data_IF_715875149229
#
_entry.id   IF_715875149229
#
_cell.length_a   1.000
_cell.length_b   1.000
_cell.length_c   1.000
_cell.angle_alpha   90.00
_cell.angle_beta   90.00
_cell.angle_gamma   90.00
#
_symmetry.space_group_name_H-M   'P 1'
#
loop_
_entity.id
_entity.type
_entity.pdbx_description
1 polymer ?
#
# COMPACT_ATOMS: atom_id res chain seq x y z
N UNK A 1 19.41 -35.26 -3.82
CA UNK A 1 20.50 -34.70 -2.55
C UNK A 1 21.53 -34.38 -3.34
N UNK A 2 22.02 -34.39 -4.70
CA UNK A 2 23.06 -33.97 -5.28
C UNK A 2 23.24 -33.08 -5.98
N UNK A 3 21.89 -32.80 -6.19
CA UNK A 3 21.57 -31.17 -6.87
C UNK A 3 21.66 -29.76 -6.09
N UNK A 4 21.10 -30.04 -4.98
CA UNK A 4 20.98 -28.83 -3.51
C UNK A 4 22.68 -28.92 -3.37
N UNK A 5 23.38 -29.78 -2.71
CA UNK A 5 24.76 -29.64 -2.75
C UNK A 5 25.21 -28.93 -3.65
N UNK A 6 25.04 -29.56 -4.96
CA UNK A 6 26.52 -28.38 -5.91
C UNK A 6 25.66 -27.21 -6.10
N UNK A 7 24.65 -26.72 -5.48
CA UNK A 7 24.09 -25.39 -5.46
C UNK A 7 24.95 -24.36 -4.61
N UNK A 8 24.69 -25.18 -3.16
CA UNK A 8 25.50 -24.70 -1.94
C UNK A 8 27.10 -24.47 -2.48
N UNK A 9 27.52 -25.85 -3.05
CA UNK A 9 29.17 -25.34 -3.34
C UNK A 9 29.41 -24.54 -4.32
N UNK A 10 28.29 -24.15 -5.45
CA UNK A 10 28.71 -22.65 -6.00
C UNK A 10 28.85 -21.98 -5.12
N UNK A 11 27.64 -21.73 -4.80
CA UNK A 11 27.23 -20.14 -4.11
C UNK A 11 28.77 -19.93 -2.85
N UNK A 12 29.10 -21.06 -2.40
CA UNK A 12 30.40 -20.62 -1.05
C UNK A 12 31.15 -20.69 -1.85
N UNK A 13 31.89 -21.11 -3.16
CA UNK A 13 32.86 -20.76 -4.07
C UNK A 13 32.61 -19.19 -4.76
N UNK A 14 31.23 -18.68 -4.72
CA UNK A 14 31.51 -16.85 -5.22
C UNK A 14 31.52 -16.29 -3.87
N UNK A 15 32.14 -16.71 -2.46
CA UNK A 15 31.96 -16.15 -1.76
C UNK A 15 30.56 -16.16 -0.90
N UNK A 16 29.43 -16.74 -0.70
CA UNK A 16 28.65 -16.82 0.27
C UNK A 16 28.86 -17.55 1.18
N UNK A 17 28.40 -17.07 2.44
CA UNK A 17 28.99 -17.68 3.81
C UNK A 17 27.44 -18.25 4.75
N UNK A 18 26.18 -17.36 4.57
CA UNK A 18 25.52 -17.66 5.48
C UNK A 18 24.19 -18.08 4.33
N UNK A 19 23.71 -18.90 4.51
CA UNK A 19 22.69 -20.06 4.08
C UNK A 19 21.41 -19.95 4.66
N UNK A 20 20.48 -20.29 3.76
CA UNK A 20 19.08 -20.57 4.87
C UNK A 20 18.36 -21.68 3.82
N UNK A 21 17.36 -22.49 4.23
CA UNK A 21 16.47 -23.03 2.94
C UNK A 21 15.31 -22.94 3.61
N UNK A 22 14.04 -22.72 2.56
CA UNK A 22 12.60 -22.04 3.06
C UNK A 22 11.84 -22.82 2.91
N UNK A 23 11.15 -23.20 3.67
CA UNK A 23 9.68 -23.81 3.23
C UNK A 23 8.34 -23.29 3.53
N UNK A 24 8.22 -22.18 3.30
CA UNK A 24 6.94 -21.25 3.53
C UNK A 24 6.35 -21.35 2.30
N UNK A 25 4.94 -21.18 2.02
CA UNK A 25 3.68 -21.22 1.41
C UNK A 25 4.43 -22.91 0.38
N UNK A 26 4.51 -23.82 0.65
CA UNK A 26 4.52 -24.72 0.05
C UNK A 26 3.65 -25.70 1.01
N UNK A 27 3.42 -27.11 -0.36
CA UNK A 27 1.85 -27.78 0.13
C UNK A 27 2.66 -29.14 -0.30
N UNK A 28 2.26 -30.45 -0.14
CA UNK A 28 1.72 -31.45 -0.33
C UNK A 28 3.61 -32.63 0.52
N UNK A 29 4.16 -32.86 0.48
CA UNK A 29 4.75 -33.77 1.58
C UNK A 29 6.09 -32.88 1.98
N UNK A 30 6.50 -31.75 1.17
CA UNK A 30 7.63 -30.78 1.63
C UNK A 30 7.64 -30.29 2.94
N UNK A 31 5.97 -30.14 3.45
CA UNK A 31 5.30 -29.66 4.59
C UNK A 31 5.86 -30.69 6.09
N UNK A 32 6.56 -31.98 5.94
CA UNK A 32 6.86 -32.75 6.88
C UNK A 32 8.07 -32.09 7.48
N UNK A 33 7.83 -32.19 8.75
CA UNK A 33 8.31 -31.35 9.87
C UNK A 33 9.61 -32.74 9.66
N UNK A 34 9.45 -34.05 9.66
CA UNK A 34 10.09 -34.70 10.13
C UNK A 34 11.00 -34.82 8.85
N UNK A 35 10.68 -35.25 7.80
CA UNK A 35 11.53 -34.64 6.62
C UNK A 35 12.55 -33.67 6.52
N UNK A 36 11.72 -32.39 6.80
CA UNK A 36 12.22 -30.96 6.86
C UNK A 36 13.49 -31.44 7.80
N UNK A 37 13.74 -31.78 9.03
CA UNK A 37 14.50 -32.07 10.03
C UNK A 37 15.63 -32.72 9.31
N UNK A 38 15.47 -33.89 8.59
CA UNK A 38 16.51 -34.82 8.45
C UNK A 38 17.45 -34.01 7.09
N UNK A 39 16.62 -33.76 6.33
CA UNK A 39 17.03 -32.62 5.32
C UNK A 39 18.36 -31.41 5.80
N UNK A 40 17.38 -30.88 6.60
CA UNK A 40 18.75 -29.85 7.37
C UNK A 40 19.41 -30.42 8.35
N UNK A 41 19.25 -31.20 8.46
CA UNK A 41 20.59 -31.81 9.46
C UNK A 41 21.67 -32.29 8.67
N UNK A 42 20.88 -32.85 7.68
CA UNK A 42 22.06 -33.52 6.68
C UNK A 42 22.87 -32.55 6.29
N UNK A 43 22.44 -31.79 5.86
CA UNK A 43 23.30 -30.22 5.22
C UNK A 43 23.93 -29.61 6.33
N UNK A 44 23.67 -28.72 7.57
CA UNK A 44 24.29 -28.17 8.35
C UNK A 44 25.24 -29.47 9.38
N UNK A 45 25.14 -30.71 8.58
CA UNK A 45 26.42 -31.58 9.29
C UNK A 45 27.45 -32.20 8.36
N UNK A 46 27.12 -31.54 7.19
CA UNK A 46 28.44 -32.34 6.03
C UNK A 46 28.26 -31.15 4.85
N UNK A 47 27.54 -29.75 5.30
CA UNK A 47 27.83 -28.65 4.15
C UNK A 47 28.46 -27.43 5.39
N UNK A 48 27.57 -26.95 6.01
CA UNK A 48 27.85 -25.84 7.38
C UNK A 48 28.94 -26.62 8.28
N UNK A 49 28.82 -27.34 9.14
CA UNK A 49 29.65 -27.89 9.75
C UNK A 49 31.11 -27.83 9.73
N UNK A 50 31.40 -28.32 8.10
CA UNK A 50 32.40 -28.58 7.32
C UNK A 50 33.74 -27.29 7.03
N UNK A 51 32.86 -26.38 7.43
CA UNK A 51 33.18 -25.26 6.68
C UNK A 51 33.54 -24.13 7.74
N UNK A 52 34.29 -23.89 8.03
CA UNK A 52 35.02 -22.92 9.53
C UNK A 52 34.89 -21.87 9.41
N UNK A 53 34.25 -21.30 8.38
CA UNK A 53 33.91 -19.39 7.45
C UNK A 53 31.96 -19.77 7.22
N UNK A 54 31.19 -20.76 7.47
CA UNK A 54 30.02 -20.64 7.23
C UNK A 54 29.20 -20.47 8.47
N UNK A 55 28.60 -19.75 8.46
CA UNK A 55 27.28 -19.21 9.36
C UNK A 55 26.10 -20.56 9.72
N UNK A 56 25.99 -20.47 11.19
CA UNK A 56 24.59 -21.16 11.20
C UNK A 56 24.14 -21.05 10.01
N UNK A 57 23.07 -22.45 9.71
CA UNK A 57 22.10 -23.12 8.76
C UNK A 57 20.70 -22.36 9.21
N UNK A 58 19.82 -21.45 8.27
CA UNK A 58 18.65 -20.87 9.20
C UNK A 58 17.64 -21.65 8.23
N UNK A 59 16.66 -21.80 8.75
CA UNK A 59 15.31 -22.31 8.24
C UNK A 59 13.88 -21.32 8.38
N UNK A 60 13.15 -21.19 6.87
CA UNK A 60 11.82 -20.77 7.13
C UNK A 60 10.84 -21.89 7.40
N UNK A 61 10.06 -22.28 8.40
CA UNK A 61 9.21 -23.13 8.74
C UNK A 61 7.75 -23.40 7.55
N UNK A 62 7.33 -24.21 7.33
CA UNK A 62 5.85 -23.79 6.29
C UNK A 62 4.90 -23.65 7.42
N UNK A 63 5.03 -23.63 8.55
CA UNK A 63 4.01 -22.80 9.79
C UNK A 63 4.94 -21.82 10.70
N UNK A 64 4.85 -20.71 9.47
CA UNK A 64 5.99 -19.30 9.93
C UNK A 64 5.70 -18.31 10.80
N UNK A 65 4.26 -18.65 10.87
CA UNK A 65 3.06 -17.67 12.04
C UNK A 65 2.44 -18.15 12.90
N UNK A 66 1.97 -18.00 14.10
CA UNK A 66 1.13 -18.48 14.98
C UNK A 66 -0.42 -18.94 14.31
N UNK A 67 -0.80 -17.87 13.60
CA UNK A 67 -2.36 -17.82 12.67
C UNK A 67 -2.10 -19.11 11.62
N UNK A 68 -1.33 -19.65 11.14
CA UNK A 68 -1.42 -20.49 10.21
C UNK A 68 -0.91 -21.96 11.33
N UNK A 69 -0.33 -21.96 12.41
CA UNK A 69 0.25 -23.13 13.28
C UNK A 69 -1.35 -23.86 14.00
N UNK A 70 -1.27 -24.74 13.56
CA UNK A 70 -1.77 -26.09 15.06
C UNK A 70 -0.96 -26.68 14.93
N UNK A 71 -0.61 -26.11 16.57
CA UNK A 71 -0.33 -27.23 18.00
C UNK A 71 -0.76 -28.62 18.44
N UNK A 72 -1.77 -28.86 17.91
CA UNK A 72 -2.21 -30.55 18.02
C UNK A 72 -1.74 -31.25 16.94
N UNK A 73 -1.26 -30.80 15.56
CA UNK A 73 -0.58 -31.24 15.12
C UNK A 73 0.93 -31.73 15.06
N UNK A 74 1.56 -30.73 16.24
CA UNK A 74 2.92 -30.58 16.92
C UNK A 74 3.98 -30.52 15.98
N UNK A 75 3.70 -29.92 14.69
CA UNK A 75 4.67 -29.49 13.28
C UNK A 75 6.08 -28.46 13.86
N UNK A 76 6.19 -27.27 14.82
CA UNK A 76 6.75 -26.27 15.11
C UNK A 76 7.23 -27.15 16.44
N UNK A 77 6.66 -28.09 17.51
CA UNK A 77 7.16 -29.09 18.19
C UNK A 77 8.12 -30.13 17.75
N UNK A 78 7.89 -30.84 16.72
CA UNK A 78 8.82 -31.89 15.87
C UNK A 78 9.78 -30.97 15.60
N UNK A 79 9.73 -29.92 14.94
CA UNK A 79 11.11 -29.38 14.87
C UNK A 79 11.89 -28.85 15.73
N UNK A 80 11.59 -28.52 16.67
CA UNK A 80 12.30 -28.10 18.01
C UNK A 80 13.22 -29.28 18.66
N UNK A 81 12.63 -30.70 18.42
CA UNK A 81 13.20 -31.78 19.28
C UNK A 81 13.88 -32.40 18.16
N UNK A 82 13.97 -32.21 16.48
CA UNK A 82 15.01 -32.76 15.94
C UNK A 82 15.49 -32.57 15.31
N UNK A 83 15.52 -30.88 14.87
CA UNK A 83 16.65 -30.13 13.99
C UNK A 83 18.03 -30.07 15.51
N UNK A 84 19.02 -29.99 14.69
CA UNK A 84 20.36 -29.50 14.94
C UNK A 84 20.05 -28.30 16.12
N UNK A 85 20.63 -28.23 16.76
CA UNK A 85 20.09 -27.00 17.96
C UNK A 85 21.27 -25.82 17.30
N UNK A 86 21.90 -25.83 16.47
CA UNK A 86 22.75 -24.65 15.53
C UNK A 86 21.56 -23.91 14.59
N UNK A 87 20.60 -24.89 13.72
CA UNK A 87 19.85 -24.16 13.28
C UNK A 87 18.83 -23.24 13.42
N UNK A 88 18.86 -22.54 13.10
CA UNK A 88 17.94 -21.27 13.25
C UNK A 88 16.85 -21.21 12.64
N UNK A 89 15.49 -20.89 13.45
CA UNK A 89 14.41 -20.88 12.64
C UNK A 89 13.31 -19.92 12.64
N UNK A 90 13.02 -19.17 11.46
CA UNK A 90 12.70 -18.06 11.26
C UNK A 90 10.96 -18.11 11.85
N UNK A 91 10.86 -16.94 11.91
CA UNK A 91 9.53 -16.58 12.34
C UNK A 91 8.68 -15.21 12.12
N UNK A 92 7.47 -14.85 11.93
CA UNK A 92 6.87 -14.06 11.44
C UNK A 92 5.89 -13.13 12.21
N UNK A 93 5.82 -13.43 13.31
CA UNK A 93 4.78 -13.50 14.48
C UNK A 93 3.71 -14.35 14.87
N UNK A 94 2.41 -13.18 15.40
CA UNK A 94 0.93 -14.14 15.74
C UNK A 94 0.91 -13.99 14.20
N UNK A 95 0.73 -13.33 13.47
CA UNK A 95 0.54 -13.62 11.92
C UNK A 95 1.81 -13.48 10.88
N UNK A 96 1.17 -13.55 9.42
CA UNK A 96 2.03 -13.32 8.35
C UNK A 96 3.19 -11.82 8.66
N UNK A 97 1.92 -10.60 8.97
CA UNK A 97 2.23 -9.46 9.51
C UNK A 97 1.80 -9.12 10.47
N UNK A 98 2.31 -8.87 11.92
CA UNK A 98 2.51 -8.76 13.04
C UNK A 98 3.87 -7.79 13.19
N UNK A 99 3.37 -7.10 14.89
CA UNK A 99 4.62 -6.69 15.34
C UNK A 99 4.78 -7.93 16.55
N UNK A 100 5.91 -7.58 16.60
CA UNK A 100 6.68 -8.52 17.56
C UNK A 100 6.34 -9.10 18.93
N UNK A 101 5.64 -9.39 20.02
CA UNK A 101 5.21 -9.08 21.25
C UNK A 101 5.97 -10.04 22.37
N UNK A 102 6.12 -9.92 23.49
CA UNK A 102 6.59 -10.30 24.01
C UNK A 102 6.45 -12.08 24.46
N UNK A 103 4.64 -12.08 24.66
CA UNK A 103 3.82 -12.76 24.61
C UNK A 103 3.84 -13.86 23.45
N UNK A 104 4.26 -13.29 22.04
CA UNK A 104 4.48 -13.92 20.34
C UNK A 104 5.39 -14.78 20.75
N UNK A 105 6.56 -14.05 20.55
CA UNK A 105 8.26 -14.88 21.25
C UNK A 105 8.57 -15.97 21.98
N UNK A 106 7.33 -15.74 22.98
CA UNK A 106 7.51 -16.58 24.20
C UNK A 106 6.74 -17.67 23.81
N UNK A 107 5.80 -17.62 22.94
CA UNK A 107 5.03 -18.96 22.75
C UNK A 107 5.91 -19.91 21.49
N UNK A 108 6.44 -19.20 20.65
CA UNK A 108 7.30 -19.87 19.69
C UNK A 108 8.88 -20.58 20.02
N UNK A 109 9.22 -19.73 21.34
CA UNK A 109 10.46 -20.22 21.52
C UNK A 109 10.55 -21.51 22.58
N UNK A 110 9.50 -21.71 22.95
CA UNK A 110 9.07 -22.93 23.72
C UNK A 110 8.74 -24.07 23.09
N UNK A 111 8.18 -23.88 22.24
CA UNK A 111 7.84 -24.73 20.90
C UNK A 111 9.11 -25.05 20.12
N UNK A 112 9.93 -24.19 19.48
CA UNK A 112 11.00 -24.31 18.64
C UNK A 112 12.52 -25.18 19.78
N UNK A 113 12.09 -24.61 21.24
CA UNK A 113 13.40 -24.74 22.37
C UNK A 113 14.52 -24.10 21.76
N UNK A 114 14.61 -22.83 21.35
CA UNK A 114 15.55 -22.11 21.10
C UNK A 114 14.74 -20.58 20.62
N UNK A 115 15.84 -19.57 21.08
CA UNK A 115 15.40 -18.49 19.97
C UNK A 115 15.13 -18.43 18.51
N UNK A 116 13.70 -17.71 18.41
CA UNK A 116 13.50 -17.65 17.23
C UNK A 116 13.93 -16.61 16.24
N UNK A 117 14.45 -16.87 14.76
CA UNK A 117 15.25 -16.20 13.97
C UNK A 117 13.62 -14.57 13.39
N UNK A 118 14.03 -14.12 13.90
CA UNK A 118 12.56 -12.82 13.60
C UNK A 118 12.94 -12.68 12.08
N UNK A 119 11.87 -12.92 11.40
CA UNK A 119 11.37 -12.40 10.04
C UNK A 119 10.33 -11.53 9.96
N UNK A 120 10.66 -9.83 10.54
CA UNK A 120 9.48 -9.28 10.20
C UNK A 120 9.05 -8.50 9.14
N UNK A 121 7.95 -8.98 8.56
CA UNK A 121 6.91 -8.18 7.60
C UNK A 121 6.90 -6.74 7.48
N UNK A 122 8.37 -5.72 7.55
CA UNK A 122 7.80 -4.41 7.35
C UNK A 122 9.08 -3.95 6.92
N UNK A 123 9.07 -3.04 6.07
CA UNK A 123 8.01 -2.12 5.24
C UNK A 123 7.27 -2.96 3.83
N UNK A 124 7.00 -4.43 4.22
CA UNK A 124 6.83 -4.96 3.21
C UNK A 124 4.82 -4.61 2.54
N UNK A 125 4.90 -4.15 1.20
CA UNK A 125 3.87 -3.49 0.74
C UNK A 125 3.11 -4.37 -0.51
N UNK A 126 3.81 -5.90 -1.00
CA UNK A 126 3.32 -6.45 -1.57
C UNK A 126 1.63 -6.79 -2.27
N UNK A 127 0.87 -6.36 -0.80
CA UNK A 127 -0.60 -6.84 -0.51
C UNK A 127 -1.32 -5.33 -0.66
N UNK A 128 -0.49 -3.94 -0.82
CA UNK A 128 -0.80 -2.62 -1.15
C UNK A 128 -0.35 -2.25 -1.20
N UNK A 129 0.18 -2.44 -3.16
CA UNK A 129 1.04 -2.21 -4.02
C UNK A 129 1.08 -0.04 -4.03
N UNK A 130 -0.34 0.08 -4.09
CA UNK A 130 -0.70 1.60 -4.16
C UNK A 130 -0.09 2.40 -3.24
N UNK A 131 0.36 1.82 -1.84
CA UNK A 131 0.90 2.85 -0.39
C UNK A 131 2.20 2.27 -0.65
N UNK A 132 2.10 3.72 0.35
CA UNK A 132 3.54 3.84 0.86
C UNK A 132 3.71 3.57 2.26
N UNK A 133 4.91 3.08 2.82
CA UNK A 133 4.98 2.84 4.65
C UNK A 133 6.66 3.60 4.79
N UNK A 134 6.19 5.39 4.96
CA UNK A 134 7.39 6.20 5.05
C UNK A 134 7.47 6.46 6.66
N UNK A 135 6.25 5.81 7.37
CA UNK A 135 6.00 6.72 8.68
C UNK A 135 7.64 5.71 10.14
N UNK A 136 7.11 6.55 11.02
CA UNK A 136 7.97 5.94 12.21
C UNK A 136 7.66 4.00 12.58
N UNK A 137 8.51 3.34 12.50
CA UNK A 137 8.77 2.37 12.92
C UNK A 137 8.76 1.93 14.27
N UNK A 138 7.33 1.19 14.75
CA UNK A 138 7.00 1.12 16.30
C UNK A 138 6.32 -0.61 16.48
N UNK A 139 5.95 -0.54 17.55
CA UNK A 139 5.00 -2.00 17.61
C UNK A 139 5.94 -3.25 18.42
N UNK A 140 7.39 -3.12 17.84
CA UNK A 140 8.18 -4.66 18.53
C UNK A 140 8.42 -4.30 19.63
N UNK A 141 7.84 -5.35 20.56
CA UNK A 141 8.92 -4.63 21.96
C UNK A 141 10.22 -4.95 21.99
N UNK A 142 10.41 -3.85 23.35
CA UNK A 142 12.07 -3.27 23.08
C UNK A 142 12.52 -4.18 24.46
N UNK A 143 11.97 -5.31 24.99
CA UNK A 143 12.62 -5.92 25.83
C UNK A 143 13.37 -7.53 25.62
N UNK A 144 12.60 -7.81 24.29
CA UNK A 144 12.88 -9.24 23.75
C UNK A 144 14.07 -9.66 22.86
N UNK A 145 15.19 -8.71 23.14
CA UNK A 145 16.24 -8.83 22.64
C UNK A 145 17.08 -10.32 22.68
N UNK A 146 17.20 -10.66 23.93
CA UNK A 146 17.71 -12.28 24.67
C UNK A 146 16.71 -13.03 24.21
N UNK A 147 15.51 -13.00 23.40
CA UNK A 147 14.29 -14.30 23.13
C UNK A 147 14.62 -14.24 21.52
N UNK A 148 15.92 -13.57 20.90
CA UNK A 148 15.59 -13.65 19.52
C UNK A 148 17.13 -13.80 19.08
N UNK A 149 17.28 -14.92 18.32
CA UNK A 149 18.52 -15.49 17.64
C UNK A 149 19.08 -14.57 16.35
N UNK A 150 18.50 -13.72 15.49
CA UNK A 150 18.45 -12.45 14.79
C UNK A 150 17.18 -12.09 14.52
N UNK A 151 17.01 -11.01 13.51
CA UNK A 151 16.29 -10.03 13.20
C UNK A 151 16.62 -9.87 11.80
N UNK A 152 15.56 -10.14 10.78
CA UNK A 152 15.58 -9.81 9.42
C UNK A 152 14.33 -8.80 8.92
N UNK A 153 14.38 -7.98 8.48
CA UNK A 153 12.91 -7.24 7.33
C UNK A 153 12.65 -7.37 6.44
N UNK A 154 11.50 -7.43 6.05
CA UNK A 154 11.06 -7.79 4.81
C UNK A 154 10.88 -6.02 3.89
N UNK A 155 10.88 -5.20 2.94
CA UNK A 155 11.20 -3.53 2.61
C UNK A 155 9.58 -3.95 1.76
N UNK A 156 9.36 -2.77 1.41
CA UNK A 156 8.78 -2.59 0.19
C UNK A 156 9.65 -2.75 -1.31
N UNK A 157 8.52 -3.15 -2.14
CA UNK A 157 9.28 -2.63 -3.50
C UNK A 157 9.60 -1.68 -3.96
N UNK A 158 9.67 -0.54 -3.06
CA UNK A 158 10.30 0.69 -3.65
C UNK A 158 11.67 0.81 -2.35
N UNK A 159 12.89 0.69 -3.24
CA UNK A 159 14.27 0.03 -2.64
C UNK A 159 14.47 1.91 -1.59
N UNK A 160 14.45 2.69 -2.36
CA UNK A 160 14.51 4.06 -1.86
C UNK A 160 13.69 4.70 -0.46
N UNK A 161 12.44 4.58 -0.94
CA UNK A 161 11.81 4.25 0.31
C UNK A 161 11.34 3.59 1.07
N UNK A 162 12.11 2.21 1.10
CA UNK A 162 12.36 1.70 2.49
C UNK A 162 13.65 1.96 2.98
N UNK A 163 14.25 2.91 2.35
CA UNK A 163 15.69 3.11 3.76
C UNK A 163 15.28 3.71 5.00
N UNK A 164 13.94 4.51 5.24
CA UNK A 164 13.89 4.75 5.93
C UNK A 164 13.01 4.12 7.10
N UNK A 165 12.52 3.04 6.84
CA UNK A 165 12.05 1.88 7.98
C UNK A 165 13.53 1.10 7.89
N UNK A 166 14.40 0.86 7.18
CA UNK A 166 15.24 -0.08 7.01
C UNK A 166 16.64 0.43 8.12
N UNK A 167 16.30 1.93 7.90
CA UNK A 167 17.17 2.44 9.04
C UNK A 167 16.84 2.22 10.57
N UNK A 168 15.69 2.49 10.59
CA UNK A 168 15.08 2.60 11.86
C UNK A 168 14.99 0.77 12.45
N UNK A 169 14.27 -0.29 11.47
CA UNK A 169 14.75 -1.64 12.12
C UNK A 169 16.60 -1.69 12.24
N UNK A 170 17.54 -1.71 11.41
CA UNK A 170 19.17 -1.24 11.93
C UNK A 170 19.37 -1.04 13.40
N UNK A 171 18.92 0.18 13.75
CA UNK A 171 18.80 0.57 14.98
C UNK A 171 18.20 -0.25 15.89
N UNK A 172 16.72 -0.33 15.95
CA UNK A 172 15.93 -1.68 16.91
C UNK A 172 16.81 -2.63 16.99
N UNK A 173 17.26 -3.17 15.99
CA UNK A 173 18.18 -4.66 15.77
C UNK A 173 19.26 -4.67 16.63
N UNK A 174 19.80 -3.15 16.92
CA UNK A 174 20.73 -2.91 17.21
C UNK A 174 21.13 -2.97 18.70
N UNK A 175 20.02 -2.33 19.29
CA UNK A 175 19.67 -1.92 21.03
C UNK A 175 18.35 -1.87 21.01
N UNK A 176 17.51 -2.39 20.85
CA UNK A 176 16.09 -2.61 20.96
C UNK A 176 15.86 -1.83 22.55
N UNK A 177 16.33 -2.10 23.97
CA UNK A 177 15.91 -1.62 24.68
C UNK A 177 16.46 0.26 24.84
N UNK A 178 16.71 0.40 24.07
CA UNK A 178 17.09 2.38 24.06
C UNK A 178 16.60 2.81 22.73
N UNK A 179 15.98 2.01 21.56
CA UNK A 179 14.93 2.30 20.47
C UNK A 179 14.63 3.25 20.75
N UNK A 180 14.12 4.36 20.12
CA UNK A 180 13.24 5.47 19.88
C UNK A 180 12.97 5.61 18.32
N UNK A 181 11.34 5.35 18.44
CA UNK A 181 10.70 5.02 17.23
C UNK A 181 10.65 6.41 16.15
N UNK A 182 10.60 7.37 17.12
CA UNK A 182 10.28 8.92 16.51
C UNK A 182 11.73 9.44 16.12
N UNK A 183 12.67 9.49 17.25
CA UNK A 183 14.42 9.75 17.08
C UNK A 183 14.55 9.27 16.09
N UNK A 184 14.46 7.81 15.81
CA UNK A 184 15.56 7.13 14.60
C UNK A 184 14.70 7.35 13.41
N UNK A 185 13.50 7.50 13.39
CA UNK A 185 12.99 8.18 12.11
C UNK A 185 12.92 9.25 11.27
N UNK A 186 13.42 10.49 12.18
CA UNK A 186 13.96 11.72 11.73
C UNK A 186 15.17 11.64 11.51
N UNK A 187 16.15 11.20 12.56
CA UNK A 187 17.21 10.86 11.91
C UNK A 187 17.87 10.05 10.39
N UNK A 188 16.65 9.20 10.43
CA UNK A 188 16.63 8.70 9.39
C UNK A 188 16.57 9.40 7.82
N UNK A 189 15.63 10.24 8.09
CA UNK A 189 15.28 11.13 7.21
C UNK A 189 15.83 11.96 6.75
N UNK A 190 16.81 12.68 7.85
CA UNK A 190 17.94 13.72 8.00
C UNK A 190 18.61 13.21 7.23
N UNK A 191 19.63 11.97 7.18
CA UNK A 191 20.55 11.43 6.83
C UNK A 191 20.20 11.04 5.32
N UNK A 192 19.03 10.48 4.48
CA UNK A 192 18.66 10.37 3.47
C UNK A 192 18.57 11.63 2.57
N UNK A 193 17.92 12.59 3.05
CA UNK A 193 17.86 14.04 2.57
C UNK A 193 17.97 15.17 3.23
N UNK A 194 19.00 15.18 3.66
CA UNK A 194 19.30 16.82 4.86
C UNK A 194 18.98 17.81 3.89
N UNK A 195 19.10 18.39 2.93
CA UNK A 195 18.55 19.73 2.14
C UNK A 195 17.37 19.89 2.22
N UNK A 196 16.70 18.45 2.47
CA UNK A 196 14.88 18.82 2.46
C UNK A 196 14.06 18.13 3.42
N UNK A 197 15.11 17.78 4.29
CA UNK A 197 14.25 16.66 5.83
C UNK A 197 13.13 17.03 6.15
N UNK A 198 12.55 18.47 5.96
CA UNK A 198 11.54 18.92 6.40
C UNK A 198 10.72 18.58 6.09
N UNK A 199 10.14 18.83 4.60
CA UNK A 199 9.38 18.05 3.25
C UNK A 199 9.33 17.25 3.67
N UNK A 200 10.36 16.21 3.34
CA UNK A 200 10.37 14.78 3.34
C UNK A 200 9.72 14.46 4.67
N UNK A 201 9.94 14.41 5.71
CA UNK A 201 9.09 14.47 7.55
C UNK A 201 7.89 14.14 7.07
N UNK A 202 7.45 15.93 6.71
CA UNK A 202 6.06 15.64 6.40
C UNK A 202 5.50 14.93 5.16
N UNK A 203 6.07 15.03 4.52
CA UNK A 203 5.24 14.08 3.56
C UNK A 203 4.88 12.56 3.89
N UNK A 204 6.10 11.88 4.52
CA UNK A 204 6.05 10.39 5.27
C UNK A 204 4.99 10.53 6.48
N UNK A 205 4.71 11.81 6.85
CA UNK A 205 4.39 11.30 8.22
C UNK A 205 2.59 11.30 7.41
N UNK A 206 2.80 11.57 6.40
CA UNK A 206 0.95 11.58 5.69
C UNK A 206 0.96 10.00 4.24
N UNK A 207 2.17 9.69 4.70
CA UNK A 207 2.28 8.31 3.90
C UNK A 207 2.82 7.37 4.63
N UNK A 208 1.77 6.81 5.84
CA UNK A 208 2.67 5.98 6.74
C UNK A 208 1.18 4.59 6.99
N UNK A 209 0.52 4.74 6.46
CA UNK A 209 -0.48 3.82 6.78
C UNK A 209 -1.04 2.65 5.49
N UNK A 210 -1.31 1.85 5.21
CA UNK A 210 -1.47 0.85 3.57
C UNK A 210 -3.21 0.99 3.46
N UNK A 211 -4.11 1.70 4.41
CA UNK A 211 -5.69 1.72 4.38
C UNK A 211 -5.58 0.15 4.74
N UNK A 212 -7.58 -0.35 4.71
CA UNK A 212 -7.65 -1.19 5.14
C UNK A 212 -7.20 -2.56 4.17
N UNK A 213 -6.73 -3.68 4.68
CA UNK A 213 -6.04 -4.95 3.93
C UNK A 213 -6.90 -6.16 4.76
N UNK A 214 -6.20 -7.39 3.13
CA UNK A 214 -6.27 -8.68 4.18
C UNK A 214 -5.51 -8.92 5.60
N UNK A 215 -4.76 -8.73 5.59
CA UNK A 215 -3.85 -8.89 7.04
C UNK A 215 -4.17 -7.88 8.07
N UNK A 216 -5.20 -6.93 7.99
CA UNK A 216 -6.03 -5.98 9.03
C UNK A 216 -4.37 -5.56 9.47
N UNK A 217 -3.82 -5.48 8.75
CA UNK A 217 -2.02 -4.31 9.59
C UNK A 217 -2.53 -3.21 8.93
N UNK A 218 -2.52 -2.07 10.45
CA UNK A 218 -2.87 -0.76 10.07
C UNK A 218 -1.67 -0.35 10.85
N UNK A 219 -1.24 1.54 10.21
CA UNK A 219 -0.32 2.25 10.95
C UNK A 219 -0.57 3.79 11.43
N UNK A 220 -0.32 4.48 12.47
CA UNK A 220 -0.73 5.59 12.33
C UNK A 220 -0.39 6.67 11.09
N UNK A 221 -1.16 6.97 11.15
CA UNK A 221 -0.59 8.62 9.29
C UNK A 221 -1.35 9.61 9.96
N UNK A 222 -1.13 10.77 9.69
CA UNK A 222 -1.37 11.79 9.86
C UNK A 222 -1.51 12.80 11.61
N UNK A 223 -0.69 11.80 12.21
CA UNK A 223 -1.24 11.71 13.91
C UNK A 223 -1.57 13.01 14.84
N UNK A 224 -0.57 14.07 14.34
CA UNK A 224 -0.61 15.76 14.42
C UNK A 224 -1.94 15.88 14.08
N UNK A 225 -2.51 15.91 13.01
CA UNK A 225 -3.69 16.65 12.25
C UNK A 225 -4.67 15.97 12.44
N UNK A 226 -4.82 14.48 12.79
CA UNK A 226 -6.01 13.91 13.84
C UNK A 226 -7.24 15.06 14.32
N UNK A 227 -6.49 15.31 15.66
CA UNK A 227 -7.39 16.08 16.35
C UNK A 227 -8.54 17.22 15.85
N UNK A 228 -7.63 18.07 14.99
CA UNK A 228 -8.01 18.85 13.87
C UNK A 228 -9.20 18.32 13.11
N UNK A 229 -9.10 17.22 12.05
CA UNK A 229 -9.53 16.36 11.25
C UNK A 229 -11.07 16.00 12.81
N UNK A 230 -10.65 15.62 13.27
CA UNK A 230 -11.86 15.01 14.29
C UNK A 230 -12.83 16.33 14.57
N UNK A 231 -12.40 17.61 14.93
CA UNK A 231 -13.15 18.46 15.36
C UNK A 231 -13.71 19.25 14.44
N UNK A 232 -13.29 19.42 13.08
CA UNK A 232 -14.01 19.73 11.54
C UNK A 232 -14.68 18.59 11.40
N UNK A 233 -14.61 17.67 11.37
CA UNK A 233 -15.56 16.24 11.42
C UNK A 233 -16.82 16.34 12.22
N UNK A 234 -16.46 17.09 12.97
CA UNK A 234 -17.92 17.10 14.41
C UNK A 234 -18.65 18.50 13.92
N UNK A 235 -17.96 19.01 13.94
CA UNK A 235 -18.49 20.66 13.76
C UNK A 235 -19.05 21.01 12.03
N UNK A 236 -18.36 20.90 11.29
CA UNK A 236 -18.73 21.25 9.77
C UNK A 236 -19.59 19.52 9.14
N UNK A 237 -18.76 18.65 9.04
CA UNK A 237 -19.66 18.08 8.01
C UNK A 237 -20.91 17.39 9.18
N UNK A 238 -20.92 16.81 10.45
CA UNK A 238 -22.08 17.07 11.27
C UNK A 238 -23.42 18.21 11.23
N UNK A 239 -22.44 18.89 11.92
CA UNK A 239 -23.35 20.45 12.30
C UNK A 239 -23.55 21.58 11.36
N UNK A 240 -22.57 21.72 10.24
CA UNK A 240 -22.58 22.44 9.57
C UNK A 240 -22.13 23.84 10.05
N UNK A 241 -21.15 23.87 10.96
CA UNK A 241 -19.80 25.01 11.42
C UNK A 241 -19.01 24.43 11.98
N UNK A 242 -18.46 25.40 11.71
CA UNK A 242 -16.74 25.54 12.00
C UNK A 242 -16.19 26.53 13.08
N UNK A 243 -14.27 26.16 13.59
CA UNK A 243 -13.92 27.05 14.15
C UNK A 243 -13.03 27.79 13.45
N UNK A 244 -12.97 29.13 13.15
CA UNK A 244 -11.94 29.65 12.34
C UNK A 244 -10.23 28.98 12.53
N UNK A 245 -9.85 28.35 13.81
CA UNK A 245 -8.90 28.00 14.24
C UNK A 245 -8.38 26.58 13.49
N UNK A 246 -9.57 25.30 13.42
CA UNK A 246 -9.48 24.50 12.70
C UNK A 246 -9.04 24.45 11.36
N UNK A 247 -10.40 25.74 10.45
CA UNK A 247 -10.09 25.31 9.44
C UNK A 247 -8.76 26.42 8.40
N UNK A 248 -8.01 27.09 9.66
CA UNK A 248 -7.00 27.74 9.81
C UNK A 248 -5.79 27.03 9.77
N UNK A 249 -5.75 25.61 10.26
CA UNK A 249 -4.97 24.54 10.68
C UNK A 249 -5.15 23.72 9.59
N UNK A 250 -6.33 22.95 9.09
CA UNK A 250 -6.58 22.65 7.53
C UNK A 250 -5.67 23.62 6.58
N UNK A 251 -6.43 24.45 5.96
CA UNK A 251 -5.53 25.22 5.06
C UNK A 251 -4.20 25.46 4.90
N UNK A 252 -3.15 25.66 6.06
CA UNK A 252 -1.96 25.66 6.63
C UNK A 252 -1.41 24.34 6.20
N UNK A 253 -2.15 23.15 6.16
CA UNK A 253 -2.13 21.76 6.36
C UNK A 253 -2.11 21.57 4.97
N UNK A 254 -2.76 22.03 3.81
CA UNK A 254 -2.85 21.66 2.72
C UNK A 254 -2.55 22.61 2.03
N UNK A 255 -1.76 23.84 2.14
CA UNK A 255 -0.82 24.45 1.65
C UNK A 255 0.79 24.34 1.81
N UNK A 256 1.01 23.79 3.07
CA UNK A 256 2.25 23.12 3.13
C UNK A 256 2.11 21.32 2.25
N UNK A 257 1.29 20.43 2.27
CA UNK A 257 1.18 19.52 1.28
C UNK A 257 1.65 20.12 -0.15
N UNK A 258 1.57 21.28 -0.88
CA UNK A 258 1.95 21.94 -1.60
C UNK A 258 3.08 22.16 -2.07
N UNK A 259 3.17 23.15 -1.15
CA UNK A 259 5.06 23.69 -0.91
C UNK A 259 5.94 22.52 -0.70
N UNK A 260 5.78 21.59 0.07
CA UNK A 260 6.26 20.28 0.47
C UNK A 260 6.89 19.59 -0.79
N UNK A 261 5.56 19.22 -1.28
CA UNK A 261 6.03 18.56 -2.89
C UNK A 261 6.83 19.03 -4.28
N UNK A 262 6.36 20.77 -3.96
CA UNK A 262 7.36 21.22 -5.29
C UNK A 262 8.72 21.40 -4.88
N UNK A 263 8.51 21.64 -3.37
CA UNK A 263 10.66 21.34 -3.27
C UNK A 263 11.18 20.11 -3.52
N UNK A 264 10.62 19.05 -2.69
CA UNK A 264 11.17 17.48 -2.68
C UNK A 264 11.46 17.52 -4.45
N UNK A 265 10.33 17.60 -4.97
CA UNK A 265 10.51 17.42 -6.86
C UNK A 265 11.40 18.00 -6.96
N UNK A 266 12.12 19.68 -6.69
CA UNK A 266 13.33 19.81 -6.81
C UNK A 266 14.55 19.79 -6.71
N UNK A 267 14.55 18.63 -5.59
CA UNK A 267 15.57 17.64 -5.44
C UNK A 267 15.77 16.43 -6.09
N UNK A 268 15.07 16.40 -7.25
CA UNK A 268 14.74 14.97 -7.71
C UNK A 268 15.96 14.35 -8.40
N UNK A 269 16.75 15.10 -9.45
CA UNK A 269 18.07 15.09 -9.85
C UNK A 269 19.29 14.43 -9.38
N UNK A 270 19.08 15.01 -8.38
CA UNK A 270 20.15 14.28 -7.15
C UNK A 270 19.59 13.08 -6.23
N UNK A 271 18.44 12.72 -6.09
CA UNK A 271 18.15 11.88 -4.94
C UNK A 271 16.89 10.89 -5.59
N UNK A 272 17.51 9.43 -5.39
CA UNK A 272 17.09 8.77 -6.16
C UNK A 272 15.59 8.25 -5.17
N UNK A 273 15.76 8.69 -3.96
CA UNK A 273 14.36 8.45 -3.75
C UNK A 273 12.94 9.64 -3.97
N UNK A 274 13.48 10.52 -4.25
CA UNK A 274 12.69 11.70 -4.74
C UNK A 274 12.27 10.98 -6.05
N UNK A 275 12.75 10.52 -6.85
CA UNK A 275 12.55 9.78 -8.58
C UNK A 275 11.88 8.65 -8.43
N UNK A 276 11.73 7.99 -7.05
CA UNK A 276 11.07 6.61 -6.68
C UNK A 276 9.59 7.21 -6.56
N UNK A 277 9.51 8.16 -5.05
CA UNK A 277 8.21 8.36 -4.77
C UNK A 277 7.43 9.33 -5.39
N UNK A 278 7.73 10.31 -7.17
CA UNK A 278 7.55 11.25 -7.75
C UNK A 278 6.10 10.88 -7.48
N UNK A 279 5.24 9.99 -8.41
CA UNK A 279 3.91 10.02 -8.86
C UNK A 279 2.94 10.15 -7.23
N UNK A 280 3.66 9.42 -6.14
CA UNK A 280 3.10 9.85 -5.15
C UNK A 280 2.76 11.13 -4.33
N UNK A 281 3.93 11.69 -4.73
CA UNK A 281 4.68 13.51 -4.40
C UNK A 281 3.72 14.48 -5.44
N UNK A 282 3.17 14.03 -6.32
CA UNK A 282 2.40 14.53 -7.16
C UNK A 282 0.62 14.31 -6.84
N UNK A 283 0.46 13.18 -6.34
CA UNK A 283 -1.02 12.99 -5.86
C UNK A 283 -1.00 13.75 -4.77
N UNK A 284 0.19 13.99 -3.83
CA UNK A 284 -0.15 14.20 -2.59
C UNK A 284 -0.88 15.77 -2.62
N UNK A 285 0.39 16.87 -3.62
CA UNK A 285 0.19 17.91 -4.00
C UNK A 285 -1.28 18.42 -4.72
N UNK A 286 -1.87 17.35 -5.61
CA UNK A 286 -2.97 17.77 -6.14
C UNK A 286 -4.36 17.41 -4.94
N UNK A 287 -3.85 16.34 -4.11
CA UNK A 287 -4.68 16.34 -2.59
C UNK A 287 -4.99 17.80 -2.07
N UNK A 288 -3.70 18.31 -1.81
CA UNK A 288 -3.54 19.55 -0.87
C UNK A 288 -4.39 20.78 -1.77
N UNK A 289 -3.95 21.13 -2.99
CA UNK A 289 -4.98 21.98 -3.77
C UNK A 289 -6.45 21.45 -3.76
N UNK A 290 -6.86 20.54 -3.76
CA UNK A 290 -8.24 20.07 -3.46
C UNK A 290 -8.92 20.31 -2.48
N UNK A 291 -7.79 20.00 -1.36
CA UNK A 291 -8.17 20.67 0.01
C UNK A 291 -8.68 21.76 -0.02
N UNK A 292 -7.62 22.87 -0.42
CA UNK A 292 -7.77 24.41 -0.20
C UNK A 292 -9.12 24.77 -1.16
N UNK A 293 -9.38 24.12 -2.22
CA UNK A 293 -10.37 24.30 -3.03
C UNK A 293 -11.67 24.25 -2.09
N UNK A 294 -11.82 23.19 -1.93
CA UNK A 294 -12.87 22.86 -0.92
C UNK A 294 -12.87 23.58 0.12
N UNK A 295 -12.16 24.07 0.77
CA UNK A 295 -12.54 25.06 1.81
C UNK A 295 -12.87 26.28 1.48
N UNK A 296 -12.36 26.94 0.13
CA UNK A 296 -12.67 28.00 -0.44
C UNK A 296 -14.55 27.85 -0.64
N UNK A 297 -14.83 26.77 -1.06
CA UNK A 297 -15.74 26.47 -1.24
C UNK A 297 -16.78 26.68 -0.23
N UNK A 298 -16.32 25.89 1.26
CA UNK A 298 -16.91 26.21 2.23
C UNK A 298 -17.47 28.04 2.33
N UNK A 299 -16.22 28.59 2.60
CA UNK A 299 -16.24 30.15 2.66
C UNK A 299 -17.79 30.67 1.53
N UNK A 300 -17.01 30.54 0.15
CA UNK A 300 -17.92 30.83 -0.81
C UNK A 300 -19.79 30.75 -0.78
N UNK A 301 -20.06 29.42 0.09
CA UNK A 301 -21.06 29.05 0.62
C UNK A 301 -21.94 30.10 1.25
N UNK A 302 -20.75 30.18 2.39
CA UNK A 302 -21.44 31.28 4.14
C UNK A 302 -21.12 32.33 3.89
N UNK A 303 -20.68 33.09 2.21
CA UNK A 303 -20.82 34.50 1.79
C UNK A 303 -21.83 34.40 0.91
N UNK A 304 -22.51 33.39 0.02
CA UNK A 304 -23.64 33.40 -0.48
C UNK A 304 -23.11 33.85 -1.93
N UNK A 305 -21.93 33.59 -2.56
CA UNK A 305 -20.80 33.77 -3.55
C UNK A 305 -21.14 32.23 -4.41
N UNK A 306 -22.32 32.63 -5.18
CA UNK A 306 -22.37 31.47 -5.67
C UNK A 306 -21.47 31.71 -7.03
N UNK A 307 -21.19 32.62 -7.89
CA UNK A 307 -20.26 32.82 -8.98
C UNK A 307 -18.81 31.89 -8.75
N UNK A 308 -18.49 32.29 -7.28
CA UNK A 308 -17.06 31.65 -6.59
C UNK A 308 -17.19 30.25 -6.08
N UNK A 309 -18.44 29.96 -5.67
CA UNK A 309 -18.47 28.62 -5.92
C UNK A 309 -18.46 27.62 -6.37
N UNK A 310 -19.08 28.12 -7.84
CA UNK A 310 -19.28 27.10 -9.15
C UNK A 310 -17.87 27.14 -9.76
N UNK A 311 -16.96 28.29 -9.60
CA UNK A 311 -15.49 28.33 -10.25
C UNK A 311 -14.93 27.39 -9.28
N UNK A 312 -14.85 27.41 -7.22
CA UNK A 312 -14.05 26.08 -7.29
C UNK A 312 -14.30 25.00 -7.31
N UNK A 313 -15.72 24.64 -7.29
CA UNK A 313 -16.47 23.60 -7.74
C UNK A 313 -16.01 22.87 -8.99
N UNK A 314 -15.66 23.96 -10.22
CA UNK A 314 -15.03 23.22 -11.28
C UNK A 314 -14.03 22.41 -11.14
N UNK A 315 -12.66 23.60 -10.37
CA UNK A 315 -11.71 23.35 -9.99
C UNK A 315 -11.48 22.33 -9.75
N UNK A 316 -12.35 21.57 -8.13
CA UNK A 316 -12.09 20.61 -7.58
C UNK A 316 -12.20 19.22 -8.53
N UNK A 317 -13.24 19.36 -9.32
CA UNK A 317 -13.64 18.35 -10.35
C UNK A 317 -12.44 18.36 -11.32
N UNK A 318 -11.81 19.23 -11.40
CA UNK A 318 -10.57 19.43 -12.75
C UNK A 318 -9.41 18.50 -11.82
N UNK A 319 -9.56 19.04 -10.60
CA UNK A 319 -8.12 18.51 -9.67
C UNK A 319 -8.18 16.81 -9.68
N UNK A 320 -9.62 16.91 -9.44
CA UNK A 320 -9.66 15.49 -9.16
C UNK A 320 -9.68 13.97 -10.22
N UNK A 321 -9.96 14.84 -11.39
CA UNK A 321 -9.87 14.16 -13.08
C UNK A 321 -7.91 14.29 -12.51
N UNK A 322 -7.19 15.21 -12.54
CA UNK A 322 -5.95 14.80 -12.57
C UNK A 322 -5.28 13.71 -11.86
N UNK A 323 -5.97 13.67 -10.25
CA UNK A 323 -5.52 12.48 -9.81
C UNK A 323 -5.76 11.54 -10.07
N UNK A 324 -7.07 11.14 -10.81
CA UNK A 324 -7.40 9.78 -11.24
C UNK A 324 -6.34 9.59 -12.43
N UNK A 325 -5.90 10.31 -13.66
CA UNK A 325 -4.90 10.27 -14.48
C UNK A 325 -3.40 9.56 -13.81
N UNK A 326 -3.40 10.44 -12.91
CA UNK A 326 -1.95 9.48 -12.12
C UNK A 326 -2.52 8.01 -11.45
N UNK A 327 -3.63 7.72 -10.63
CA UNK A 327 -4.00 6.65 -10.28
C UNK A 327 -3.91 5.62 -11.68
N UNK A 328 -4.22 5.98 -12.80
CA UNK A 328 -4.21 4.72 -13.83
C UNK A 328 -3.07 4.87 -14.66
N UNK A 329 -2.00 6.06 -14.38
CA UNK A 329 -0.64 6.13 -15.14
C UNK A 329 0.38 5.17 -14.61
N UNK A 330 0.78 5.46 -13.33
CA UNK A 330 1.71 5.01 -12.79
C UNK A 330 1.39 3.90 -11.92
N UNK A 331 2.24 2.78 -11.08
CA UNK A 331 2.33 1.75 -10.75
C UNK A 331 0.79 0.71 -11.25
N UNK A 332 1.40 0.80 -12.60
CA UNK A 332 -0.04 -0.29 -12.79
C UNK A 332 0.57 -1.74 -12.83
N UNK A 333 0.50 -2.47 -11.74
CA UNK A 333 0.75 -3.83 -11.23
C UNK A 333 -0.71 -4.66 -11.26
N UNK A 334 -0.59 -6.13 -11.62
CA UNK A 334 -2.39 -6.77 -11.74
C UNK A 334 -2.87 -7.21 -10.38
N UNK A 335 -2.42 -6.71 -9.46
CA UNK A 335 -3.09 -6.73 -8.03
C UNK A 335 -3.35 -5.71 -7.20
N UNK A 336 -2.90 -4.52 -6.94
CA UNK A 336 -3.24 -3.03 -6.57
C UNK A 336 -2.51 -2.10 -7.41
N UNK A 337 -3.49 -1.87 -8.26
CA UNK A 337 -2.58 -0.46 -9.53
C UNK A 337 -3.36 0.83 -8.63
N UNK A 338 -2.46 1.65 -8.99
CA UNK A 338 -2.42 3.24 -9.25
C UNK A 338 -1.54 3.47 -7.64
N UNK A 339 -1.93 4.85 -7.18
CA UNK A 339 -1.52 5.64 -6.27
C UNK A 339 -2.39 6.39 -5.12
N UNK A 340 -2.32 6.01 -4.15
CA UNK A 340 -3.09 6.36 -2.82
C UNK A 340 -1.96 6.80 -1.68
N UNK A 341 -2.28 7.96 -1.34
CA UNK A 341 -1.51 9.07 -0.64
C UNK A 341 -2.80 9.85 0.49
N UNK A 342 -2.09 10.21 2.00
CA UNK A 342 -3.07 10.89 2.50
C UNK A 342 -4.71 10.04 3.36
N UNK A 343 -4.15 8.53 3.28
CA UNK A 343 -5.76 8.02 2.83
C UNK A 343 -6.30 7.48 4.50
N UNK A 344 -6.06 7.79 5.43
CA UNK A 344 -6.30 7.18 6.90
C UNK A 344 -7.20 8.72 7.34
N UNK A 345 -7.08 10.02 6.86
CA UNK A 345 -7.15 11.05 7.56
C UNK A 345 -7.46 12.60 6.70
N UNK A 346 -6.97 12.97 5.82
CA UNK A 346 -6.39 13.77 5.01
C UNK A 346 -7.59 13.74 3.72
N UNK A 347 -7.16 12.66 2.99
CA UNK A 347 -8.41 12.35 1.86
C UNK A 347 -9.64 12.35 2.34
N UNK A 348 -10.28 11.41 3.35
CA UNK A 348 -11.33 11.05 3.33
C UNK A 348 -12.03 12.74 4.17
N UNK A 349 -11.51 13.27 4.75
CA UNK A 349 -11.64 14.68 5.44
C UNK A 349 -12.14 15.49 4.05
N UNK A 350 -11.28 15.45 3.44
CA UNK A 350 -11.57 16.57 2.04
C UNK A 350 -12.62 15.60 1.11
N UNK A 351 -12.89 14.54 0.99
CA UNK A 351 -14.08 14.15 0.14
C UNK A 351 -15.32 14.39 0.81
N UNK A 352 -15.63 14.37 2.03
CA UNK A 352 -16.47 14.54 3.22
C UNK A 352 -17.02 15.94 3.18
N UNK A 353 -15.96 16.81 3.22
CA UNK A 353 -16.30 18.30 3.20
C UNK A 353 -17.10 18.99 1.91
N UNK A 354 -16.47 18.04 0.43
CA UNK A 354 -16.86 18.71 -0.21
C UNK A 354 -18.20 18.04 -0.15
N UNK A 355 -18.12 16.87 -0.20
CA UNK A 355 -19.92 15.86 -0.54
C UNK A 355 -20.84 16.52 0.23
N UNK A 356 -20.25 17.18 2.12
CA UNK A 356 -20.85 18.11 2.41
C UNK A 356 -21.56 19.53 2.01
N UNK A 357 -20.59 20.41 1.64
CA UNK A 357 -20.71 21.46 0.70
C UNK A 357 -21.00 21.51 -0.49
N UNK A 358 -21.49 20.48 -0.99
CA UNK A 358 -22.11 20.41 -2.43
C UNK A 358 -23.49 20.07 -2.16
N UNK A 359 -23.63 19.21 -1.48
CA UNK A 359 -25.10 18.98 -1.13
C UNK A 359 -25.76 20.32 0.05
N UNK A 360 -25.36 20.92 0.71
CA UNK A 360 -25.56 21.82 1.26
C UNK A 360 -26.11 22.82 0.13
N UNK A 361 -25.59 23.37 -1.10
CA UNK A 361 -25.48 24.10 -1.96
C UNK A 361 -26.52 23.68 -2.99
N UNK A 362 -26.88 22.38 -3.07
CA UNK A 362 -27.98 21.84 -3.87
C UNK A 362 -28.97 22.25 -3.18
N UNK A 363 -29.04 21.58 -2.08
CA UNK A 363 -30.49 22.24 -1.33
C UNK A 363 -30.79 23.80 -1.16
N UNK A 364 -29.97 24.88 -1.27
CA UNK A 364 -29.98 26.01 -0.75
C UNK A 364 -30.35 26.54 -2.42
N UNK A 365 -30.33 26.16 -3.16
CA UNK A 365 -30.15 26.70 -4.50
C UNK A 365 -30.99 25.70 -6.00
N UNK A 366 -31.45 24.63 -5.27
CA UNK A 366 -32.26 23.75 -6.04
C UNK A 366 -31.12 23.18 -7.30
N UNK A 367 -30.06 22.59 -7.01
CA UNK A 367 -29.03 22.00 -8.32
C UNK A 367 -28.69 21.08 -8.00
N UNK A 368 -28.08 20.22 -9.08
CA UNK A 368 -28.22 18.87 -8.78
C UNK A 368 -26.55 18.54 -9.26
N UNK A 369 -26.01 19.09 -8.34
CA UNK A 369 -23.97 19.27 -8.66
C UNK A 369 -23.88 17.85 -7.77
N UNK A 370 -22.94 17.03 -8.77
CA UNK A 370 -22.37 15.74 -7.90
C UNK A 370 -20.95 15.99 -7.37
N UNK A 371 -20.84 15.80 -6.27
CA UNK A 371 -19.80 15.59 -5.41
C UNK A 371 -19.00 14.01 -5.88
N UNK A 372 -19.35 13.09 -6.42
CA UNK A 372 -18.87 12.25 -6.61
C UNK A 372 -17.60 12.52 -7.88
N UNK A 373 -16.56 11.45 -7.49
CA UNK A 373 -15.54 12.03 -9.13
C UNK A 373 -16.38 11.36 -10.33
N UNK A 374 -16.12 11.48 -11.25
CA UNK A 374 -17.48 11.57 -12.63
C UNK A 374 -16.42 10.72 -13.58
N UNK A 375 -16.04 9.58 -12.21
CA UNK A 375 -15.77 8.05 -12.62
C UNK A 375 -17.42 7.14 -12.39
N UNK A 376 -17.62 6.54 -13.44
CA UNK A 376 -18.67 5.44 -13.41
C UNK A 376 -18.19 4.32 -12.62
N UNK A 377 -18.82 4.07 -11.29
CA UNK A 377 -17.78 2.48 -11.00
C UNK A 377 -18.97 1.42 -11.89
N UNK A 378 -18.02 0.79 -12.16
CA UNK A 378 -18.59 -0.20 -13.18
C UNK A 378 -17.93 -1.66 -13.19
N UNK A 379 -18.55 -2.50 -13.70
CA UNK A 379 -18.19 -3.79 -13.45
C UNK A 379 -18.26 -4.42 -15.31
N UNK A 380 -17.22 -4.57 -15.40
CA UNK A 380 -16.63 -5.35 -16.52
C UNK A 380 -17.25 -6.71 -16.65
N UNK A 381 -17.95 -7.56 -17.35
CA UNK A 381 -18.48 -8.93 -17.70
C UNK A 381 -17.35 -9.42 -18.96
N UNK A 382 -16.38 -10.04 -19.23
CA UNK A 382 -16.08 -10.14 -20.71
C UNK A 382 -15.73 -11.67 -21.00
N UNK A 383 -15.72 -12.48 -21.49
CA UNK A 383 -15.16 -13.51 -21.81
C UNK A 383 -14.41 -14.17 -22.65
N UNK A 384 -13.93 -12.87 -22.81
CA UNK A 384 -12.29 -12.62 -23.37
C UNK A 384 -11.07 -12.29 -21.99
N UNK A 385 -10.68 -13.40 -21.92
CA UNK A 385 -9.60 -13.67 -20.43
C UNK A 385 -9.19 -12.23 -20.73
N UNK A 386 -8.35 -11.49 -21.93
CA UNK A 386 -7.35 -10.42 -21.64
C UNK A 386 -8.04 -9.16 -21.31
N UNK A 387 -9.38 -9.07 -21.08
CA UNK A 387 -10.32 -7.86 -21.22
C UNK A 387 -10.58 -7.95 -19.76
N UNK A 388 -10.41 -9.35 -19.00
CA UNK A 388 -11.33 -9.43 -17.50
C UNK A 388 -10.40 -8.35 -16.34
N UNK A 389 -9.15 -8.38 -17.13
CA UNK A 389 -8.13 -7.72 -16.15
C UNK A 389 -7.51 -6.35 -16.58
N UNK A 390 -8.26 -5.46 -17.54
CA UNK A 390 -8.22 -4.32 -17.86
C UNK A 390 -8.36 -3.49 -16.62
N UNK A 391 -7.96 -2.18 -16.20
CA UNK A 391 -8.72 -1.14 -15.64
C UNK A 391 -9.23 -0.04 -17.18
N UNK A 392 -10.60 -0.63 -16.83
CA UNK A 392 -11.29 0.47 -18.66
C UNK A 392 -11.70 1.68 -17.26
N UNK A 393 -11.41 2.43 -18.16
CA UNK A 393 -11.91 4.26 -17.64
C UNK A 393 -13.36 4.29 -18.63
N UNK A 394 -14.51 4.53 -17.71
CA UNK A 394 -15.65 4.50 -18.03
C UNK A 394 -16.17 6.41 -17.60
N UNK A 395 -15.96 6.78 -18.64
CA UNK A 395 -16.36 8.32 -18.43
C UNK A 395 -17.57 8.54 -18.68
N UNK A 396 -18.96 9.35 -18.36
CA UNK A 396 -19.73 10.15 -19.01
C UNK A 396 -19.43 10.37 -20.19
N UNK A 397 -20.42 9.79 -21.24
CA UNK A 397 -19.82 10.17 -22.56
C UNK A 397 -18.72 9.36 -23.43
N UNK A 398 -17.77 8.62 -22.99
CA UNK A 398 -16.60 8.01 -23.07
C UNK A 398 -16.19 7.02 -22.80
N UNK A 399 -15.77 5.98 -23.12
CA UNK A 399 -15.26 4.28 -22.73
C UNK A 399 -13.68 4.80 -23.31
N UNK A 400 -12.72 4.77 -22.30
CA UNK A 400 -11.41 4.68 -22.52
C UNK A 400 -10.54 3.24 -22.29
N UNK A 401 -10.11 2.58 -22.90
CA UNK A 401 -9.60 1.51 -22.83
C UNK A 401 -7.87 2.13 -22.67
N UNK A 402 -7.03 1.67 -21.40
CA UNK A 402 -5.81 2.37 -21.22
C UNK A 402 -4.84 2.02 -22.58
N UNK A 403 -3.75 3.18 -22.80
CA UNK A 403 -3.41 2.99 -24.10
C UNK A 403 -2.02 2.18 -23.93
N UNK A 404 -1.77 1.03 -22.25
CA UNK A 404 -0.52 0.63 -22.44
C UNK A 404 -1.22 -1.28 -22.92
N UNK A 405 -2.37 -1.27 -23.74
CA UNK A 405 -2.10 -2.48 -24.13
C UNK A 405 -2.21 -2.53 -25.50
N UNK A 406 -0.96 -3.85 -25.85
CA UNK A 406 -1.02 -4.55 -27.50
C UNK A 406 -2.45 -4.87 -27.38
N UNK A 407 -2.46 -4.69 -29.04
CA UNK A 407 -3.70 -5.04 -29.43
C UNK A 407 -4.30 -6.09 -28.70
N UNK A 408 -5.56 -5.79 -28.39
CA UNK A 408 -6.50 -7.32 -28.28
C UNK A 408 -6.91 -8.11 -29.11
N UNK A 409 -6.71 -9.12 -29.80
CA UNK A 409 -7.09 -10.21 -30.35
C UNK A 409 -9.04 -10.38 -29.54
N UNK A 410 -9.44 -9.68 -30.53
CA UNK A 410 -11.15 -10.11 -30.35
C UNK A 410 -11.57 -11.27 -31.20
N UNK A 411 -11.83 -12.09 -29.88
CA UNK A 411 -12.62 -13.70 -30.94
C UNK A 411 -14.00 -13.08 -31.73
N UNK A 412 -14.41 -13.65 -32.67
CA UNK A 412 -15.31 -13.54 -33.46
C UNK A 412 -16.84 -13.77 -32.66
N UNK A 413 -17.05 -14.05 -31.63
CA UNK A 413 -18.17 -14.41 -30.56
C UNK A 413 -17.70 -13.47 -29.23
N UNK A 414 -16.67 -13.00 -29.13
CA UNK A 414 -16.02 -12.49 -27.87
C UNK A 414 -16.89 -11.12 -27.17
N UNK A 415 -17.74 -10.83 -26.56
CA UNK A 415 -18.69 -9.95 -25.13
C UNK A 415 -17.72 -9.62 -24.70
N UNK A 416 -17.90 -8.13 -24.45
CA UNK A 416 -17.69 -6.70 -23.44
C UNK A 416 -19.26 -6.20 -22.86
N UNK A 417 -19.72 -7.10 -21.57
CA UNK A 417 -20.55 -5.93 -21.00
C UNK A 417 -20.10 -5.28 -20.13
N UNK A 418 -20.11 -3.85 -19.87
CA UNK A 418 -20.04 -2.88 -19.03
C UNK A 418 -21.45 -2.89 -17.82
N UNK A 419 -21.41 -3.23 -17.37
CA UNK A 419 -22.27 -2.80 -15.76
C UNK A 419 -22.02 -0.99 -15.04
N UNK A 420 -22.83 -0.74 -14.99
CA UNK A 420 -23.02 0.55 -14.22
C UNK A 420 -23.99 0.50 -13.03
N UNK A 421 -23.35 1.19 -12.13
CA UNK A 421 -23.56 1.02 -10.72
C UNK A 421 -25.25 1.64 -11.10
N UNK A 422 -25.34 2.49 -11.63
CA UNK A 422 -26.70 3.36 -11.83
C UNK A 422 -26.57 4.15 -13.30
N UNK A 423 -27.90 4.82 -13.01
CA UNK A 423 -28.36 5.27 -14.27
C UNK A 423 -27.84 6.84 -14.95
N UNK A 424 -27.21 6.60 -15.41
CA UNK A 424 -26.33 8.35 -15.90
C UNK A 424 -27.00 8.86 -17.21
N UNK A 425 -27.54 10.16 -17.02
CA UNK A 425 -28.22 10.85 -17.94
C UNK A 425 -27.10 10.74 -18.76
N UNK A 426 -27.38 10.73 -20.31
CA UNK A 426 -26.09 11.04 -21.29
C UNK A 426 -27.03 10.52 -22.03
N UNK A 427 -26.31 11.06 -23.43
CA UNK A 427 -26.97 11.39 -24.68
C UNK A 427 -26.63 10.39 -25.57
N UNK A 428 -24.94 10.25 -25.50
CA UNK A 428 -24.00 9.59 -26.14
C UNK A 428 -23.58 8.81 -25.66
N UNK A 429 -22.50 7.34 -25.68
CA UNK A 429 -22.00 6.76 -25.64
C UNK A 429 -20.74 6.45 -26.62
N UNK A 430 -19.49 6.59 -25.55
CA UNK A 430 -18.28 6.92 -26.79
C UNK A 430 -17.21 5.65 -26.40
N UNK A 431 -17.06 5.07 -28.00
CA UNK A 431 -16.41 4.30 -27.18
C UNK A 431 -14.77 4.14 -28.36
N UNK A 432 -13.90 4.48 -27.48
CA UNK A 432 -12.42 4.67 -28.53
C UNK A 432 -11.85 3.23 -27.64
N UNK A 433 -11.75 2.16 -29.65
CA UNK A 433 -10.59 1.36 -29.48
C UNK A 433 -9.22 1.79 -30.20
N UNK A 434 -8.80 2.86 -29.78
CA UNK A 434 -7.53 3.12 -30.65
C UNK A 434 -7.27 3.39 -31.78
N UNK A 435 -6.54 3.05 -32.59
CA UNK A 435 -6.44 3.22 -33.85
C UNK A 435 -5.66 1.90 -34.25
N UNK A 436 -6.64 1.17 -34.81
CA UNK A 436 -6.52 -0.25 -35.26
C UNK A 436 -5.72 -0.07 -36.25
N UNK A 437 -4.28 -0.58 -36.32
CA UNK A 437 -3.87 -1.47 -37.13
C UNK A 437 -4.61 -2.33 -37.83
N UNK A 438 -4.90 -2.33 -39.08
CA UNK A 438 -5.50 -3.26 -39.94
C UNK A 438 -6.36 -4.16 -39.39
N UNK A 439 -7.46 -4.24 -38.63
CA UNK A 439 -8.11 -5.02 -38.70
C UNK A 439 -9.65 -5.36 -39.99
N UNK A 440 -9.58 -6.18 -40.41
CA UNK A 440 -10.88 -6.63 -41.02
C UNK A 440 -12.02 -7.00 -39.74
N UNK A 441 -12.46 -6.06 -39.55
CA UNK A 441 -13.80 -5.80 -38.68
C UNK A 441 -15.05 -6.64 -39.51
N UNK A 442 -15.54 -7.59 -38.77
CA UNK A 442 -16.54 -8.50 -38.91
C UNK A 442 -17.63 -7.26 -38.22
N UNK A 443 -18.69 -7.61 -38.38
CA UNK A 443 -19.91 -6.10 -37.68
C UNK A 443 -20.21 -6.46 -36.45
N UNK A 444 -19.90 -5.44 -35.89
CA UNK A 444 -19.75 -4.71 -34.41
C UNK A 444 -20.99 -4.62 -33.77
N UNK A 445 -21.72 -5.72 -33.41
CA UNK A 445 -23.89 -5.21 -32.70
C UNK A 445 -23.20 -4.75 -31.40
N UNK A 446 -23.45 -3.32 -31.11
CA UNK A 446 -23.50 -2.77 -29.72
C UNK A 446 -25.07 -2.63 -29.88
N UNK A 447 -25.26 -3.59 -28.65
CA UNK A 447 -26.66 -3.35 -28.08
C UNK A 447 -26.71 -3.17 -26.89
N UNK A 448 -27.47 -1.86 -26.98
CA UNK A 448 -27.82 -1.43 -25.36
C UNK A 448 -29.04 -1.58 -24.33
N UNK A 449 -28.97 -2.67 -23.33
CA UNK A 449 -30.40 -2.57 -23.14
C UNK A 449 -30.86 -1.92 -22.13
N UNK A 450 -31.41 -0.25 -22.30
CA UNK A 450 -32.23 0.26 -21.54
C UNK A 450 -33.15 -0.35 -20.62
N UNK A 451 -32.89 0.00 -18.85
CA UNK A 451 -33.79 -0.61 -18.24
C UNK A 451 -34.86 0.54 -17.76
N UNK A 452 -36.08 1.24 -18.86
CA UNK A 452 -36.57 2.09 -18.41
C UNK A 452 -37.10 2.17 -16.55
N UNK A 453 -36.50 2.89 -16.05
CA UNK A 453 -37.00 2.63 -14.42
C UNK A 453 -38.35 3.70 -14.80
N UNK A 454 -39.17 3.57 -14.98
CA UNK A 454 -40.96 4.09 -14.44
C UNK A 454 -41.09 4.74 -13.80
N UNK A 455 -40.94 6.02 -14.07
CA UNK A 455 -41.54 7.02 -12.72
C UNK A 455 -42.60 7.09 -12.73
N UNK A 456 -43.14 6.88 -11.20
CA UNK A 456 -44.37 6.99 -10.89
C UNK A 456 -44.42 7.95 -10.19
#
# INVERSE_FOLDING_TARGET
>A
MNYYWQKFEKMYHLGVRSFAVFFDDISGEGTNPVKQAELLNYIDEHFVKVKPDVTPLIMCPTEYNKSWSDPAKGYLTTLGDKLNPSIQIMWTGDRVISDITQDGIQWINDRIKRPAYIWWNFPVSDYVRDHLLMGPVYGNDTQIAHQMSGFVTNPMEHAEASKIAIYSVASYAWNPQKYNSEKTWKDAIMNILPDAATELEFFAAHNSDLGPNGHKYRREESVNLQPTAQSFTESYIKNKTYTEKDFSILQETFSQMIESSDILVAHADKNPIIVEIMPWLYQFKLLGETGNEVLAMVKAYDKNDQSLFMRKYKHVKALQQQMFQIDQTYNQNPYQPGIKTAGRVIKPLIDQTFATVTQCYNQKYSTLLNAETDYMPHKLISDISQIKNLPLQVKINRIQISPALEVIKWPGNGSLTIELDQVYPGENIEIDFGKPEIATWGSLEISAKWKRLGVK
#
